data_IF_156338456485
#
_entry.id   IF_156338456485
#
_cell.length_a   1.000
_cell.length_b   1.000
_cell.length_c   1.000
_cell.angle_alpha   90.00
_cell.angle_beta   90.00
_cell.angle_gamma   90.00
#
_symmetry.space_group_name_H-M   'P 1'
#
loop_
_entity.id
_entity.type
_entity.pdbx_description
1 polymer ?
2 non-polymer ?
#
# COMPACT_ATOMS: atom_id res chain seq x y z
N UNK A 1 -6.57 10.76 2.24
CA UNK A 1 -6.92 12.19 2.37
C UNK A 1 -5.72 13.09 2.08
N UNK A 2 -4.85 13.31 3.07
CA UNK A 2 -3.69 14.18 2.87
C UNK A 2 -2.54 13.86 3.85
N UNK A 3 -2.76 14.17 5.13
CA UNK A 3 -1.76 13.96 6.17
C UNK A 3 -1.10 12.58 6.12
N UNK A 4 -1.92 11.53 6.14
CA UNK A 4 -1.41 10.16 6.12
C UNK A 4 -0.60 9.88 4.86
N UNK A 5 -0.97 10.52 3.75
CA UNK A 5 -0.26 10.33 2.48
C UNK A 5 1.19 10.77 2.63
N UNK A 6 1.39 11.98 3.16
CA UNK A 6 2.73 12.52 3.35
C UNK A 6 3.52 11.67 4.34
N UNK A 7 2.83 11.11 5.32
CA UNK A 7 3.48 10.25 6.31
C UNK A 7 4.08 9.03 5.61
N UNK A 8 3.27 8.40 4.76
CA UNK A 8 3.70 7.24 4.01
C UNK A 8 4.83 7.61 3.05
N UNK A 9 4.73 8.80 2.46
CA UNK A 9 5.73 9.29 1.52
C UNK A 9 7.11 9.37 2.17
N UNK A 10 7.23 10.13 3.24
CA UNK A 10 8.50 10.29 3.94
C UNK A 10 9.03 8.96 4.48
N UNK A 11 8.11 8.08 4.86
CA UNK A 11 8.49 6.78 5.39
C UNK A 11 9.19 5.91 4.34
N UNK A 12 8.54 5.72 3.19
CA UNK A 12 9.12 4.90 2.13
C UNK A 12 10.37 5.55 1.53
N UNK A 13 10.45 6.88 1.59
CA UNK A 13 11.61 7.59 1.06
C UNK A 13 12.85 7.31 1.93
N UNK A 14 12.61 6.74 3.11
CA UNK A 14 13.68 6.42 4.03
C UNK A 14 14.04 4.92 3.97
N UNK A 15 13.08 4.09 3.59
CA UNK A 15 13.33 2.65 3.53
C UNK A 15 13.61 2.18 2.11
N UNK A 16 12.85 2.68 1.15
CA UNK A 16 13.02 2.30 -0.25
C UNK A 16 13.92 3.29 -0.98
N UNK A 17 14.27 4.37 -0.29
CA UNK A 17 15.12 5.39 -0.88
C UNK A 17 14.44 6.11 -2.02
N UNK A 18 15.13 6.20 -3.16
CA UNK A 18 14.59 6.88 -4.33
C UNK A 18 13.62 5.97 -5.06
N UNK A 19 13.76 4.67 -4.83
CA UNK A 19 12.89 3.67 -5.45
C UNK A 19 11.59 3.50 -4.66
N UNK A 20 10.98 4.63 -4.32
CA UNK A 20 9.75 4.64 -3.55
C UNK A 20 8.57 5.03 -4.44
N UNK A 21 7.34 4.64 -4.06
CA UNK A 21 6.13 4.97 -4.84
C UNK A 21 5.83 6.46 -4.81
N UNK A 22 5.48 7.00 -5.98
CA UNK A 22 5.15 8.42 -6.09
C UNK A 22 3.84 8.73 -5.39
N UNK A 23 3.66 9.97 -4.97
CA UNK A 23 2.44 10.38 -4.28
C UNK A 23 1.20 10.12 -5.14
N UNK A 24 1.35 10.35 -6.44
CA UNK A 24 0.25 10.16 -7.39
C UNK A 24 -0.14 8.68 -7.47
N UNK A 25 0.76 7.81 -7.05
CA UNK A 25 0.52 6.38 -7.06
C UNK A 25 -0.09 5.94 -5.72
N UNK A 26 0.37 6.57 -4.65
CA UNK A 26 -0.10 6.28 -3.30
C UNK A 26 -1.60 6.51 -3.17
N UNK A 27 -2.05 7.70 -3.55
CA UNK A 27 -3.46 8.04 -3.46
C UNK A 27 -4.35 7.10 -4.24
N UNK A 28 -3.89 6.69 -5.40
CA UNK A 28 -4.65 5.77 -6.26
C UNK A 28 -4.91 4.45 -5.54
N UNK A 29 -3.87 3.88 -4.95
CA UNK A 29 -4.00 2.62 -4.23
C UNK A 29 -4.89 2.78 -3.00
N UNK A 30 -4.73 3.92 -2.33
CA UNK A 30 -5.51 4.24 -1.13
C UNK A 30 -7.01 4.20 -1.42
N UNK A 31 -7.42 4.88 -2.49
CA UNK A 31 -8.82 4.94 -2.87
C UNK A 31 -9.35 3.57 -3.32
N UNK A 32 -8.48 2.78 -3.94
CA UNK A 32 -8.86 1.46 -4.42
C UNK A 32 -9.19 0.53 -3.25
N UNK A 33 -8.32 0.54 -2.25
CA UNK A 33 -8.51 -0.30 -1.07
C UNK A 33 -9.79 0.05 -0.31
N UNK A 34 -10.23 1.30 -0.40
CA UNK A 34 -11.44 1.74 0.28
C UNK A 34 -12.69 1.27 -0.45
N UNK A 35 -12.72 1.45 -1.76
CA UNK A 35 -13.88 1.04 -2.56
C UNK A 35 -13.98 -0.47 -2.68
N UNK A 36 -12.85 -1.16 -2.56
CA UNK A 36 -12.82 -2.61 -2.63
C UNK A 36 -13.36 -3.22 -1.34
N UNK A 37 -13.47 -2.39 -0.30
CA UNK A 37 -13.97 -2.86 0.97
C UNK A 37 -12.89 -3.49 1.82
N UNK A 38 -11.66 -3.46 1.32
CA UNK A 38 -10.53 -4.04 2.03
C UNK A 38 -10.18 -3.19 3.23
N UNK A 39 -10.24 -1.88 3.07
CA UNK A 39 -9.94 -0.94 4.14
C UNK A 39 -11.08 0.06 4.28
N UNK A 40 -11.07 0.85 5.35
CA UNK A 40 -12.11 1.82 5.58
C UNK A 40 -11.54 3.19 5.94
N UNK A 41 -10.29 3.21 6.39
CA UNK A 41 -9.64 4.44 6.79
C UNK A 41 -8.18 4.46 6.31
N UNK A 42 -7.59 5.67 6.15
CA UNK A 42 -6.21 5.79 5.70
C UNK A 42 -5.20 5.30 6.74
N UNK A 43 -5.68 5.14 7.96
CA UNK A 43 -4.84 4.68 9.05
C UNK A 43 -4.90 3.15 9.18
N UNK A 44 -5.67 2.53 8.29
CA UNK A 44 -5.84 1.07 8.30
C UNK A 44 -4.52 0.35 8.00
N UNK A 45 -3.63 1.03 7.28
CA UNK A 45 -2.34 0.46 6.91
C UNK A 45 -1.47 0.16 8.14
N UNK A 46 -1.84 0.74 9.28
CA UNK A 46 -1.08 0.54 10.51
C UNK A 46 -1.39 -0.81 11.16
N UNK A 47 -2.28 -1.58 10.53
CA UNK A 47 -2.66 -2.89 11.04
C UNK A 47 -1.97 -4.00 10.23
N UNK A 48 -0.94 -4.65 10.82
CA UNK A 48 -0.18 -5.70 10.15
C UNK A 48 -1.00 -6.96 9.86
N UNK A 49 -1.97 -7.24 10.74
CA UNK A 49 -2.80 -8.42 10.57
C UNK A 49 -3.82 -8.28 9.47
N UNK A 50 -3.85 -7.13 8.83
CA UNK A 50 -4.80 -6.89 7.75
C UNK A 50 -4.10 -6.84 6.40
N UNK A 51 -2.78 -7.08 6.41
CA UNK A 51 -1.99 -7.06 5.18
C UNK A 51 -2.24 -8.31 4.33
N UNK A 52 -2.28 -9.46 5.00
CA UNK A 52 -2.47 -10.75 4.32
C UNK A 52 -3.68 -10.75 3.37
N UNK A 53 -4.91 -10.45 3.86
CA UNK A 53 -6.10 -10.44 3.01
C UNK A 53 -5.97 -9.48 1.82
N UNK A 54 -5.30 -8.35 2.05
CA UNK A 54 -5.12 -7.37 0.99
C UNK A 54 -4.20 -7.91 -0.10
N UNK A 55 -3.04 -8.42 0.28
CA UNK A 55 -2.09 -8.98 -0.67
C UNK A 55 -2.74 -10.10 -1.48
N UNK A 56 -3.50 -10.94 -0.80
CA UNK A 56 -4.19 -12.05 -1.44
C UNK A 56 -5.22 -11.54 -2.44
N UNK A 57 -6.05 -10.60 -1.99
CA UNK A 57 -7.10 -10.02 -2.83
C UNK A 57 -6.51 -9.31 -4.04
N UNK A 58 -5.44 -8.57 -3.84
CA UNK A 58 -4.80 -7.85 -4.93
C UNK A 58 -4.14 -8.81 -5.91
N UNK A 59 -3.50 -9.84 -5.38
CA UNK A 59 -2.85 -10.83 -6.23
C UNK A 59 -3.88 -11.53 -7.11
N UNK A 60 -5.03 -11.84 -6.52
CA UNK A 60 -6.11 -12.49 -7.25
C UNK A 60 -6.59 -11.59 -8.38
N UNK A 61 -6.86 -10.34 -8.05
CA UNK A 61 -7.33 -9.35 -9.03
C UNK A 61 -6.31 -9.18 -10.14
N UNK A 62 -5.03 -9.16 -9.77
CA UNK A 62 -3.95 -8.98 -10.73
C UNK A 62 -3.86 -10.15 -11.72
N UNK A 63 -3.90 -11.38 -11.20
CA UNK A 63 -3.80 -12.56 -12.06
C UNK A 63 -5.08 -12.85 -12.83
N UNK A 64 -6.22 -12.38 -12.32
CA UNK A 64 -7.49 -12.61 -13.00
C UNK A 64 -7.76 -11.52 -14.04
N UNK A 65 -7.66 -10.27 -13.63
CA UNK A 65 -7.92 -9.15 -14.53
C UNK A 65 -6.76 -8.93 -15.50
N UNK A 66 -5.56 -9.33 -15.08
CA UNK A 66 -4.40 -9.16 -15.92
C UNK A 66 -3.77 -7.78 -15.80
N UNK A 67 -3.59 -7.35 -14.57
CA UNK A 67 -2.99 -6.05 -14.30
C UNK A 67 -2.49 -5.97 -12.86
N UNK A 68 -1.21 -5.67 -12.71
CA UNK A 68 -0.60 -5.57 -11.39
C UNK A 68 -0.32 -4.11 -11.04
N UNK A 69 -1.07 -3.20 -11.66
CA UNK A 69 -0.89 -1.78 -11.43
C UNK A 69 -1.04 -1.40 -9.97
N UNK A 70 -2.05 -1.93 -9.32
CA UNK A 70 -2.30 -1.64 -7.92
C UNK A 70 -1.44 -2.52 -7.01
N UNK A 71 -1.10 -3.71 -7.50
CA UNK A 71 -0.29 -4.65 -6.74
C UNK A 71 1.14 -4.12 -6.54
N UNK A 72 1.67 -3.47 -7.56
CA UNK A 72 3.02 -2.91 -7.49
C UNK A 72 3.17 -1.95 -6.33
N UNK A 73 2.22 -1.03 -6.21
CA UNK A 73 2.23 -0.05 -5.14
C UNK A 73 2.17 -0.73 -3.78
N UNK A 74 1.30 -1.75 -3.67
CA UNK A 74 1.14 -2.49 -2.43
C UNK A 74 2.44 -3.16 -2.03
N UNK A 75 3.10 -3.79 -3.00
CA UNK A 75 4.36 -4.47 -2.73
C UNK A 75 5.41 -3.53 -2.15
N UNK A 76 5.44 -2.31 -2.66
CA UNK A 76 6.39 -1.31 -2.20
C UNK A 76 6.09 -0.91 -0.75
N UNK A 77 4.81 -0.69 -0.46
CA UNK A 77 4.38 -0.30 0.89
C UNK A 77 4.64 -1.45 1.86
N UNK A 78 4.22 -2.64 1.46
CA UNK A 78 4.37 -3.84 2.27
C UNK A 78 5.82 -4.07 2.67
N UNK A 79 6.73 -3.94 1.69
CA UNK A 79 8.14 -4.14 1.97
C UNK A 79 8.70 -3.16 2.98
N UNK A 80 8.38 -1.88 2.79
CA UNK A 80 8.85 -0.83 3.68
C UNK A 80 8.23 -0.94 5.07
N UNK A 81 6.92 -1.15 5.12
CA UNK A 81 6.21 -1.25 6.39
C UNK A 81 6.63 -2.50 7.16
N UNK A 82 6.83 -3.60 6.44
CA UNK A 82 7.24 -4.85 7.06
C UNK A 82 8.59 -4.68 7.73
N UNK A 83 9.47 -3.93 7.07
CA UNK A 83 10.81 -3.67 7.59
C UNK A 83 10.73 -2.75 8.80
N UNK A 84 9.84 -1.78 8.73
CA UNK A 84 9.64 -0.82 9.81
C UNK A 84 9.12 -1.52 11.06
N UNK A 85 8.14 -2.39 10.87
CA UNK A 85 7.53 -3.13 11.98
C UNK A 85 8.47 -4.22 12.49
N UNK A 86 9.51 -4.51 11.72
CA UNK A 86 10.48 -5.52 12.10
C UNK A 86 11.40 -5.00 13.20
N UNK A 87 11.51 -3.69 13.29
CA UNK A 87 12.37 -3.07 14.29
C UNK A 87 11.61 -2.89 15.59
X LIG B 1 8.25 13.78 -2.47
X LIG B 1 7.26 14.41 -1.47
X LIG B 1 6.17 15.20 -2.24
X LIG B 1 5.43 14.27 -3.22
X LIG B 1 6.42 13.63 -4.21
X LIG B 1 9.21 13.02 -1.75
X LIG B 1 7.52 12.85 -3.45
X LIG B 1 10.44 15.23 -0.88
X LIG B 1 11.86 13.00 -0.67
X LIG B 1 11.38 14.28 -3.19
X LIG B 1 6.65 13.42 -0.67
X LIG B 1 5.23 15.72 -1.32
X LIG B 1 4.48 15.02 -3.96
X LIG B 1 5.72 12.74 -5.06
X LIG B 1 7.29 13.16 -7.18
X LIG B 1 4.89 12.21 -7.75
X LIG B 1 5.31 14.91 -6.92
X LIG B 1 8.45 12.32 -4.36
X LIG B 1 10.72 13.90 -1.63
X LIG B 1 5.81 13.26 -6.72
X LIG B 1 5.49 17.45 -1.10
X LIG B 1 5.34 18.32 -2.59
X LIG B 1 4.41 18.09 0.10
X LIG B 1 6.93 17.66 -0.57
X LIG B 1 8.74 14.57 -3.04
X LIG B 1 7.80 15.10 -0.82
X LIG B 1 6.63 16.01 -2.81
X LIG B 1 4.93 13.48 -2.67
X LIG B 1 6.91 14.42 -4.79
X LIG B 1 7.05 12.03 -2.91
X LIG B 1 12.69 13.54 -0.62
X LIG B 1 7.36 12.75 -0.63
X LIG B 1 4.76 14.93 -4.90
X LIG B 1 8.18 12.70 -5.23
#
# INVERSE_FOLDING_TARGET
SEAVIKVISSACKTYCGKTSPSKKEIGAMLSLLQKEGLLMSPSDLYSPGSWDPITAALSQRAMILGKSGELKTWGLVLGALKAAREE
FGV C1 C2 C3 C4 C5 O1 C6 O11 O12 O13 O2 O3 O4 O5 O51 O52 O53 O6 P1 P5 P3 O31 O32 O33 H1 H2 H3 H4 H5 H6 H11 H12 H14 H16
#
